data_IF_297771748710
#
_entry.id   IF_297771748710
#
_cell.length_a   1.000
_cell.length_b   1.000
_cell.length_c   1.000
_cell.angle_alpha   90.00
_cell.angle_beta   90.00
_cell.angle_gamma   90.00
#
_symmetry.space_group_name_H-M   'P 1'
#
loop_
_entity.id
_entity.type
_entity.pdbx_description
1 polymer ?
#
# COMPACT_ATOMS: atom_id res chain seq x y z
N UNK A 1 -13.30 -11.68 12.87
CA UNK A 1 -13.27 -10.80 12.01
C UNK A 1 -12.44 -9.44 12.13
N UNK A 2 -11.87 -9.22 11.40
CA UNK A 2 -10.92 -7.68 11.71
C UNK A 2 -11.87 -6.26 10.98
N UNK A 3 -12.68 -5.49 11.73
CA UNK A 3 -13.50 -4.62 11.60
C UNK A 3 -12.19 -3.96 10.90
N UNK A 4 -11.63 -3.56 10.16
CA UNK A 4 -10.96 -2.81 8.96
C UNK A 4 -10.96 -3.53 7.80
N UNK A 5 -11.19 -5.03 7.61
CA UNK A 5 -10.97 -5.86 6.69
C UNK A 5 -12.72 -5.69 6.52
N UNK A 6 -14.09 -5.62 6.89
CA UNK A 6 -14.98 -5.45 6.79
C UNK A 6 -15.38 -4.02 5.93
N UNK A 7 -14.40 -3.06 6.32
CA UNK A 7 -14.43 -1.54 5.55
C UNK A 7 -13.85 -1.44 4.24
N UNK A 8 -13.17 -2.72 4.09
CA UNK A 8 -12.29 -3.01 2.77
C UNK A 8 -13.53 -3.60 1.67
N UNK A 9 -14.10 -4.19 2.77
CA UNK A 9 -15.09 -5.71 1.94
C UNK A 9 -16.04 -5.02 1.41
N UNK A 10 -16.63 -4.08 2.23
CA UNK A 10 -17.95 -2.95 1.81
C UNK A 10 -17.42 -1.57 0.79
N UNK A 11 -16.31 -1.36 0.41
CA UNK A 11 -15.62 -0.43 -0.17
C UNK A 11 -15.99 -1.14 -2.30
N UNK A 12 -16.16 0.16 -2.84
CA UNK A 12 -16.10 -0.24 -4.25
C UNK A 12 -14.82 -0.34 -5.37
N UNK A 13 -13.87 -0.63 -4.03
CA UNK A 13 -12.53 -1.36 -5.07
C UNK A 13 -12.30 -2.33 -5.79
N UNK A 14 -11.95 -2.77 -6.56
CA UNK A 14 -11.46 -3.69 -7.44
C UNK A 14 -11.21 -5.21 -6.87
N UNK A 15 -11.51 -6.68 -6.55
CA UNK A 15 -10.81 -7.79 -5.74
C UNK A 15 -9.16 -7.85 -5.67
N UNK A 16 -8.23 -6.95 -6.65
CA UNK A 16 -7.33 -7.09 -6.48
C UNK A 16 -6.81 -5.57 -5.51
N UNK A 17 -7.30 -4.99 -5.43
CA UNK A 17 -7.17 -3.69 -4.67
C UNK A 17 -7.43 -3.82 -3.41
N UNK A 18 -8.71 -4.65 -3.29
CA UNK A 18 -9.28 -4.98 -2.00
C UNK A 18 -8.33 -6.20 -1.00
N UNK A 19 -7.50 -7.11 -1.85
CA UNK A 19 -6.77 -8.23 -1.66
C UNK A 19 -5.39 -7.75 -0.71
N UNK A 20 -4.95 -6.52 -2.16
CA UNK A 20 -3.38 -5.44 -1.53
C UNK A 20 -3.92 -5.06 -0.34
N UNK A 21 -4.91 -3.96 0.34
CA UNK A 21 -5.25 -3.64 1.35
C UNK A 21 -5.43 -4.52 2.11
N UNK A 22 -5.96 -5.50 2.23
CA UNK A 22 -6.37 -6.53 3.08
C UNK A 22 -5.10 -6.60 3.44
N UNK A 23 -4.04 -7.47 2.94
CA UNK A 23 -2.49 -7.32 3.32
C UNK A 23 -1.57 -6.53 3.66
N UNK A 24 -2.23 -5.29 3.79
CA UNK A 24 -1.50 -4.21 4.16
C UNK A 24 -2.16 -4.02 5.48
N UNK A 25 -3.41 -3.97 5.59
CA UNK A 25 -3.64 -3.91 6.66
C UNK A 25 -3.71 -4.81 8.15
N UNK A 26 -3.23 -6.44 7.72
CA UNK A 26 -2.81 -7.25 8.35
C UNK A 26 -1.42 -7.00 8.76
N UNK A 27 -0.62 -6.64 8.01
CA UNK A 27 1.01 -6.48 7.86
C UNK A 27 1.32 -5.27 8.81
N UNK A 28 0.63 -4.09 9.11
CA UNK A 28 0.53 -3.05 10.04
C UNK A 28 -0.15 -3.47 11.47
N UNK A 29 -1.45 -4.66 11.41
CA UNK A 29 -1.61 -5.16 12.55
C UNK A 29 -0.53 -6.28 13.46
N UNK A 30 0.14 -6.91 12.39
CA UNK A 30 1.14 -7.56 13.23
C UNK A 30 1.85 -6.72 13.66
N UNK A 31 1.97 -5.53 12.95
CA UNK A 31 3.63 -4.69 13.54
C UNK A 31 2.86 -3.80 14.65
N UNK A 32 1.94 -3.69 15.21
CA UNK A 32 1.49 -2.05 15.69
C UNK A 32 0.45 -2.98 16.68
N UNK A 33 0.31 -4.29 16.33
CA UNK A 33 -0.92 -4.92 17.49
C UNK A 33 -2.84 -4.74 16.78
N UNK A 34 -3.16 -5.63 17.43
CA UNK A 34 -4.95 -5.91 17.08
C UNK A 34 -5.71 -4.83 17.89
N UNK A 35 -5.13 -4.38 18.34
CA UNK A 35 -5.79 -3.29 19.54
C UNK A 35 -5.64 -2.24 19.21
N UNK A 36 -7.36 -1.38 18.91
CA UNK A 36 -7.39 -0.25 18.31
C UNK A 36 -6.23 0.87 19.03
N UNK A 37 -5.94 1.02 20.71
CA UNK A 37 -5.33 2.02 21.19
C UNK A 37 -3.78 1.72 20.79
N UNK A 38 -3.34 0.56 19.90
CA UNK A 38 -2.45 0.61 19.68
C UNK A 38 -2.16 1.71 17.91
N UNK A 39 -3.56 1.93 17.22
CA UNK A 39 -3.33 2.29 15.94
C UNK A 39 -3.70 3.87 15.81
N UNK A 40 -2.52 4.24 15.90
CA UNK A 40 -1.58 5.78 15.95
C UNK A 40 -1.01 6.02 15.08
N UNK A 41 -1.50 7.55 14.39
CA UNK A 41 -0.07 8.02 13.53
C UNK A 41 1.52 7.57 13.58
N UNK A 42 1.51 7.75 15.10
CA UNK A 42 2.50 7.39 15.21
C UNK A 42 3.11 6.19 15.08
N UNK A 43 2.15 5.28 15.18
CA UNK A 43 2.24 3.45 14.64
C UNK A 43 2.82 3.43 13.25
N UNK A 44 2.02 4.13 12.49
CA UNK A 44 1.71 4.29 11.10
C UNK A 44 2.96 4.72 10.63
N UNK A 45 3.82 5.97 11.23
CA UNK A 45 5.03 6.28 10.79
C UNK A 45 6.03 5.77 10.83
N UNK A 46 6.04 4.91 12.36
CA UNK A 46 7.11 3.72 12.45
C UNK A 46 6.97 2.47 11.85
N UNK A 47 5.99 1.78 11.48
CA UNK A 47 5.04 1.23 10.43
C UNK A 47 6.15 1.14 8.98
N UNK A 48 5.65 2.68 8.42
CA UNK A 48 6.20 3.42 7.09
C UNK A 48 7.84 3.39 7.34
N UNK A 49 8.47 3.54 8.44
CA UNK A 49 10.12 3.30 8.91
C UNK A 49 10.30 2.25 8.39
N UNK A 50 10.29 0.90 9.26
CA UNK A 50 10.24 0.17 8.92
C UNK A 50 10.17 -0.77 7.46
N UNK A 51 9.08 -0.60 6.92
CA UNK A 51 9.09 -0.49 5.36
C UNK A 51 10.36 -0.33 4.40
N UNK A 52 10.50 0.76 4.91
CA UNK A 52 11.62 1.65 4.82
C UNK A 52 12.86 1.32 4.68
N UNK A 53 13.73 0.69 5.65
CA UNK A 53 14.90 0.67 6.66
C UNK A 53 14.90 -0.70 7.48
N UNK A 54 13.78 -1.88 7.28
CA UNK A 54 14.17 -2.84 7.54
C UNK A 54 14.06 -3.92 6.68
N UNK A 55 13.00 -3.63 5.78
CA UNK A 55 12.87 -4.27 4.58
C UNK A 55 12.67 -3.59 3.61
N UNK A 56 13.67 -2.95 2.99
CA UNK A 56 14.37 -2.04 2.04
C UNK A 56 13.19 -1.82 0.81
N UNK A 57 11.97 -1.78 1.13
CA UNK A 57 11.31 -1.38 0.03
C UNK A 57 11.24 0.52 -0.49
N UNK A 58 11.33 0.18 -1.94
CA UNK A 58 10.75 1.72 -2.30
C UNK A 58 10.10 2.12 -1.90
N UNK A 59 10.53 4.00 -1.84
CA UNK A 59 9.66 5.01 -0.98
C UNK A 59 7.93 4.83 -2.25
N UNK A 60 8.18 4.41 -3.33
CA UNK A 60 6.84 4.69 -4.18
C UNK A 60 6.32 3.63 -3.97
N UNK A 61 6.52 2.36 -3.34
CA UNK A 61 5.77 0.90 -3.23
C UNK A 61 5.30 1.39 -1.47
N UNK A 62 5.91 1.95 -0.90
CA UNK A 62 5.86 2.35 0.99
C UNK A 62 4.38 3.04 0.86
N UNK A 63 4.63 3.96 -0.13
CA UNK A 63 3.45 5.41 -0.56
C UNK A 63 2.01 4.72 -1.31
N UNK A 64 2.23 3.49 -1.74
CA UNK A 64 1.06 2.70 -2.09
C UNK A 64 0.63 2.00 -0.61
N UNK A 65 1.76 1.71 0.26
CA UNK A 65 1.05 1.04 1.64
C UNK A 65 0.54 2.28 2.55
N UNK A 66 1.00 3.11 2.61
CA UNK A 66 0.57 4.23 3.60
C UNK A 66 -0.92 4.60 3.13
N UNK A 67 -0.67 4.55 1.97
CA UNK A 67 -2.40 5.43 0.77
C UNK A 67 -3.48 4.14 1.13
N UNK A 68 -3.29 2.96 1.32
CA UNK A 68 -4.10 1.87 1.40
C UNK A 68 -4.52 2.23 3.04
N UNK A 69 -3.48 2.46 3.97
CA UNK A 69 -3.88 2.69 5.58
C UNK A 69 -4.71 3.85 5.54
N UNK A 70 -4.12 4.65 5.30
CA UNK A 70 -5.08 6.13 4.77
C UNK A 70 -6.65 5.70 4.49
N UNK A 71 -7.02 5.34 3.33
CA UNK A 71 -8.02 4.47 2.98
C UNK A 71 -8.82 4.26 4.16
N UNK A 72 -8.28 3.32 4.42
CA UNK A 72 -9.16 1.91 5.35
C UNK A 72 -9.14 3.00 6.77
N UNK A 73 -8.50 3.94 7.26
CA UNK A 73 -8.49 4.71 8.25
C UNK A 73 -9.60 5.23 8.76
N UNK A 74 -9.65 6.13 7.20
CA UNK A 74 -10.45 7.50 7.38
C UNK A 74 -11.92 6.63 7.08
N UNK A 75 -12.46 5.41 6.68
CA UNK A 75 -13.29 5.16 6.35
C UNK A 75 -13.95 4.39 7.21
N UNK A 76 -13.21 3.63 8.08
CA UNK A 76 -13.59 3.43 9.72
C UNK A 76 -13.63 4.46 10.59
N UNK A 77 -13.22 5.39 10.83
CA UNK A 77 -13.77 6.44 11.32
C UNK A 77 -15.31 7.11 11.00
N UNK A 78 -15.22 6.76 9.70
CA UNK A 78 -16.35 7.47 9.54
C UNK A 78 -17.72 6.28 9.69
N UNK A 79 -17.60 5.31 9.19
CA UNK A 79 -18.27 3.94 9.77
C UNK A 79 -19.02 3.71 11.42
N UNK A 80 -17.55 3.93 12.05
CA UNK A 80 -17.58 3.56 13.53
C UNK A 80 -17.17 4.36 15.16
N UNK A 81 -17.31 5.99 14.33
CA UNK A 81 -17.09 7.21 15.45
C UNK A 81 -15.92 6.73 15.98
N UNK A 82 -14.95 6.16 14.97
CA UNK A 82 -13.27 6.53 15.73
C UNK A 82 -12.34 7.45 15.24
N UNK A 83 -11.10 7.76 15.28
CA UNK A 83 -10.20 8.56 14.76
C UNK A 83 -9.84 7.82 13.83
N UNK A 84 -9.70 9.17 12.57
CA UNK A 84 -8.85 8.99 11.29
C UNK A 84 -6.93 8.43 11.98
N UNK A 85 -6.80 7.55 12.25
CA UNK A 85 -5.34 7.35 13.13
C UNK A 85 -4.37 7.13 11.74
N UNK A 86 -4.56 7.23 10.34
CA UNK A 86 -3.95 7.81 9.29
C UNK A 86 -3.38 9.19 8.84
N UNK A 87 -4.77 9.32 8.95
CA UNK A 87 -4.79 11.20 8.80
C UNK A 87 -3.76 12.24 8.43
N UNK A 88 -2.67 11.97 9.33
CA UNK A 88 -1.46 12.74 9.58
C UNK A 88 -0.11 12.03 8.90
N UNK A 89 -0.38 10.85 8.49
CA UNK A 89 1.14 9.97 8.32
C UNK A 89 1.47 10.82 6.75
N UNK A 90 2.75 10.83 7.33
CA UNK A 90 3.31 11.38 5.42
C UNK A 90 3.89 10.16 4.78
N UNK A 91 3.87 10.33 3.69
CA UNK A 91 3.82 9.54 2.39
C UNK A 91 5.62 9.73 2.15
N UNK A 92 6.53 8.64 2.33
CA UNK A 92 7.65 8.67 1.81
C UNK A 92 7.79 9.63 0.33
N UNK A 93 8.48 10.98 -0.03
CA UNK A 93 8.79 11.46 -0.93
C UNK A 93 10.07 10.99 -1.86
N UNK A 94 9.52 10.25 -2.95
CA UNK A 94 10.86 9.87 -3.59
C UNK A 94 11.54 11.02 -4.12
N UNK A 95 12.43 11.29 -3.97
CA UNK A 95 13.18 12.23 -4.41
C UNK A 95 13.72 11.85 -6.00
N UNK A 96 12.87 12.25 -6.83
CA UNK A 96 13.43 11.48 -8.74
C UNK A 96 14.31 12.99 -8.71
N UNK A 97 15.38 12.50 -8.79
CA UNK A 97 16.72 12.87 -9.48
C UNK A 97 16.57 12.94 -11.54
N UNK A 98 15.16 13.63 -12.04
CA UNK A 98 15.33 13.60 -13.09
C UNK A 98 13.11 13.76 -12.98
N UNK A 99 13.14 13.88 -14.87
CA UNK A 99 12.01 14.19 -15.43
C UNK A 99 11.39 13.31 -14.71
N UNK A 100 10.12 13.16 -14.65
CA UNK A 100 8.92 12.11 -14.52
C UNK A 100 8.78 11.30 -15.38
N UNK A 101 9.45 10.19 -14.91
CA UNK A 101 9.19 8.76 -15.61
C UNK A 101 8.06 8.68 -16.22
N UNK A 102 7.80 8.91 -17.50
CA UNK A 102 6.34 8.80 -18.27
C UNK A 102 6.49 7.13 -17.99
N UNK A 103 5.69 6.42 -17.50
CA UNK A 103 5.35 5.06 -18.15
C UNK A 103 6.60 4.16 -17.70
N UNK A 104 6.47 3.29 -16.84
CA UNK A 104 7.95 1.81 -17.53
C UNK A 104 6.80 1.36 -18.63
N UNK A 105 6.67 1.59 -19.56
CA UNK A 105 6.66 1.09 -20.66
C UNK A 105 7.93 -0.32 -20.65
N UNK A 106 7.99 -1.44 -20.19
CA UNK A 106 8.72 -2.07 -20.64
C UNK A 106 8.51 -2.36 -21.96
N UNK A 107 10.40 -2.43 -22.45
CA UNK A 107 10.55 -2.21 -23.92
C UNK A 107 9.86 -3.50 -24.65
N UNK A 108 9.46 -2.90 -25.84
CA UNK A 108 8.58 -3.33 -27.18
C UNK A 108 9.11 -4.78 -26.97
N UNK A 109 8.78 -5.73 -27.34
CA UNK A 109 9.34 -7.20 -27.62
C UNK A 109 9.72 -6.53 -28.85
N UNK A 110 11.46 -7.10 -29.74
CA UNK A 110 11.33 -6.94 -30.69
C UNK A 110 10.93 -7.97 -31.10
N UNK A 111 10.91 -7.98 -32.99
CA UNK A 111 10.89 -8.64 -33.64
C UNK A 111 11.69 -10.32 -34.02
N UNK A 112 12.46 -10.13 -33.34
CA UNK A 112 13.96 -11.25 -33.38
C UNK A 112 13.13 -11.87 -31.77
N UNK A 113 13.07 -11.20 -30.70
CA UNK A 113 12.72 -11.78 -29.28
C UNK A 113 11.07 -12.42 -29.67
N UNK A 114 10.03 -11.89 -30.60
CA UNK A 114 9.18 -12.49 -30.45
C UNK A 114 8.83 -13.36 -31.17
N UNK A 115 9.93 -13.70 -32.27
CA UNK A 115 9.71 -14.78 -32.99
C UNK A 115 10.85 -16.20 -32.17
N UNK A 116 11.50 -16.02 -31.13
CA UNK A 116 11.99 -16.77 -30.18
C UNK A 116 11.04 -17.08 -29.46
N UNK A 117 10.56 -16.62 -28.75
CA UNK A 117 9.19 -16.60 -27.80
C UNK A 117 8.22 -17.97 -28.41
N UNK A 118 7.77 -17.60 -29.77
CA UNK A 118 7.12 -18.15 -30.73
C UNK A 118 7.33 -19.68 -31.17
N UNK A 119 8.72 -19.80 -30.77
CA UNK A 119 9.94 -21.16 -31.28
C UNK A 119 9.66 -22.04 -29.69
N UNK A 120 9.56 -21.41 -28.48
CA UNK A 120 9.60 -21.97 -27.78
C UNK A 120 8.74 -22.06 -26.50
N UNK A 121 7.26 -22.15 -27.01
CA UNK A 121 5.54 -22.41 -26.61
C UNK A 121 5.27 -23.87 -27.65
#
# INVERSE_FOLDING_TARGET
MNPLHQVIDTSRHAPRTKQLYRGRVDDFMSFAGTHPDGWTTLAVERWRDHLLADRELKPSTVSVYVNALRYVSRRYARLHGGVDFAAWAETPVEVIDGPPSSSRKGDALTEEELRALVYTC
#
